data_IF_410131169847
#
_entry.id   IF_410131169847
#
_cell.length_a   1.000
_cell.length_b   1.000
_cell.length_c   1.000
_cell.angle_alpha   90.00
_cell.angle_beta   90.00
_cell.angle_gamma   90.00
#
_symmetry.space_group_name_H-M   'P 1'
#
loop_
_entity.id
_entity.type
_entity.pdbx_description
1 polymer ?
#
# COMPACT_ATOMS: atom_id res chain seq x y z
N UNK A 1 -0.19 -5.00 -12.45
CA UNK A 1 -0.60 -5.66 -10.99
C UNK A 1 -1.01 -4.84 -9.86
N UNK A 2 -2.67 -5.65 -9.42
CA UNK A 2 -3.18 -4.85 -8.11
C UNK A 2 -2.84 -4.62 -6.99
N UNK A 3 -2.75 -3.70 -6.21
CA UNK A 3 -1.87 -3.87 -5.30
C UNK A 3 -2.90 -2.86 -4.08
N UNK A 4 -2.59 -3.39 -2.95
CA UNK A 4 -3.32 -2.56 -1.58
C UNK A 4 -2.08 -2.03 -0.59
N UNK A 5 -2.31 -0.94 -0.54
CA UNK A 5 -1.34 -0.10 -0.12
C UNK A 5 -2.09 -0.26 1.56
N UNK A 6 -1.40 -0.47 2.49
CA UNK A 6 -1.72 -0.11 3.74
C UNK A 6 -1.05 0.63 4.56
N UNK A 7 -1.58 2.02 5.22
CA UNK A 7 -1.47 3.25 5.97
C UNK A 7 -1.06 4.15 4.48
N UNK A 8 -1.26 4.99 4.63
CA UNK A 8 -1.23 6.35 4.34
C UNK A 8 -0.90 7.74 4.78
N UNK A 9 0.34 7.17 5.71
CA UNK A 9 1.01 8.06 6.15
C UNK A 9 2.26 8.58 5.00
N UNK A 10 3.56 9.38 5.98
CA UNK A 10 4.17 10.01 4.97
C UNK A 10 4.89 9.17 3.74
N UNK A 11 5.13 7.77 4.28
CA UNK A 11 5.61 6.51 3.13
C UNK A 11 5.11 6.50 2.20
N UNK A 12 3.55 6.08 2.80
CA UNK A 12 2.39 5.51 1.65
C UNK A 12 1.98 6.76 0.99
N UNK A 13 1.53 7.52 0.95
CA UNK A 13 1.37 9.13 0.54
C UNK A 13 2.45 9.29 -0.77
N UNK A 14 3.95 9.24 -0.80
CA UNK A 14 5.13 9.40 -1.27
C UNK A 14 4.95 7.62 -2.66
N UNK A 15 4.44 6.80 -2.03
CA UNK A 15 4.42 5.51 -2.67
C UNK A 15 2.89 5.51 -3.47
N UNK A 16 1.74 5.92 -3.20
CA UNK A 16 0.89 6.38 -3.45
C UNK A 16 0.62 7.34 -5.16
N UNK A 17 1.78 8.90 -4.66
CA UNK A 17 2.10 9.24 -5.61
C UNK A 17 3.21 8.90 -6.92
N UNK A 18 3.79 8.22 -6.86
CA UNK A 18 4.53 7.61 -7.57
C UNK A 18 3.66 6.43 -8.38
N UNK A 19 3.13 5.87 -7.85
CA UNK A 19 2.03 4.90 -8.47
C UNK A 19 0.78 5.29 -9.60
N UNK A 20 0.07 6.30 -9.17
CA UNK A 20 -0.94 6.48 -9.54
C UNK A 20 -1.38 6.99 -10.96
N UNK A 21 0.03 7.04 -11.92
CA UNK A 21 0.06 7.65 -13.17
C UNK A 21 0.84 6.02 -13.54
N UNK A 22 1.22 4.93 -12.88
CA UNK A 22 2.00 4.12 -13.20
C UNK A 22 1.03 2.87 -14.21
N UNK A 23 1.19 2.13 -15.39
CA UNK A 23 0.20 1.38 -16.30
C UNK A 23 0.35 0.10 -15.66
N UNK A 24 1.58 -0.61 -14.95
CA UNK A 24 2.00 -1.63 -14.65
C UNK A 24 1.34 -2.10 -13.00
N UNK A 25 1.26 -1.07 -12.20
CA UNK A 25 1.06 -1.44 -11.17
C UNK A 25 -0.32 -0.12 -10.24
N UNK A 26 -1.18 -0.75 -10.04
CA UNK A 26 -2.39 -0.13 -9.64
C UNK A 26 -2.96 -0.22 -8.08
N UNK A 27 -3.33 1.17 -7.60
CA UNK A 27 -3.29 0.74 -6.71
C UNK A 27 -4.67 1.05 -6.45
N UNK A 28 -5.33 -0.44 -6.18
CA UNK A 28 -7.02 -0.67 -6.21
C UNK A 28 -7.52 -0.92 -4.56
N UNK A 29 -6.74 -0.83 -3.43
CA UNK A 29 -7.38 -0.33 -2.30
C UNK A 29 -6.34 0.41 -1.31
N UNK A 30 -6.89 0.84 -0.61
CA UNK A 30 -5.94 1.57 0.40
C UNK A 30 -6.60 1.10 1.94
N UNK A 31 -5.98 0.81 2.89
CA UNK A 31 -5.84 0.44 4.27
C UNK A 31 -5.97 1.27 5.17
N UNK A 32 -6.59 2.03 5.57
CA UNK A 32 -5.61 3.20 6.75
C UNK A 32 -7.14 3.24 7.91
N UNK A 33 -6.19 3.05 9.12
CA UNK A 33 -6.75 3.00 10.54
C UNK A 33 -8.04 4.17 10.85
N UNK A 34 -7.82 5.80 9.97
CA UNK A 34 -8.14 6.70 10.12
C UNK A 34 -9.89 6.57 9.76
N UNK A 35 -11.32 6.38 10.20
CA UNK A 35 -12.23 5.85 10.25
C UNK A 35 -13.22 6.89 8.91
N UNK A 36 -12.58 8.27 8.74
CA UNK A 36 -12.84 9.06 7.97
C UNK A 36 -12.34 9.54 6.70
N UNK A 37 -13.10 8.82 5.50
CA UNK A 37 -12.19 9.24 4.41
C UNK A 37 -12.12 10.54 3.92
N UNK A 38 -12.88 11.30 4.14
CA UNK A 38 -12.59 12.81 4.67
C UNK A 38 -11.30 13.16 4.81
N UNK A 39 -10.84 12.53 5.61
CA UNK A 39 -9.69 13.42 6.29
C UNK A 39 -8.27 12.36 5.39
N UNK A 40 -8.37 11.55 5.09
CA UNK A 40 -7.85 10.47 4.52
C UNK A 40 -7.56 11.55 3.12
N UNK A 41 -8.67 11.47 2.24
CA UNK A 41 -8.81 12.14 1.27
C UNK A 41 -8.08 13.43 1.39
N UNK A 42 -8.10 14.31 2.40
CA UNK A 42 -7.47 15.94 2.27
C UNK A 42 -6.34 15.48 2.54
N UNK A 43 -5.72 14.57 3.63
CA UNK A 43 -4.55 14.08 3.70
C UNK A 43 -3.05 13.86 2.38
N UNK A 44 -4.25 13.36 1.55
CA UNK A 44 -3.37 12.77 0.33
C UNK A 44 -3.16 14.08 -0.55
N UNK A 45 -4.22 14.91 -0.72
CA UNK A 45 -4.43 15.69 -1.50
C UNK A 45 -3.27 17.14 -1.28
N UNK A 46 -3.56 17.55 -0.03
CA UNK A 46 -3.00 18.66 0.48
C UNK A 46 -1.71 18.26 1.67
N UNK A 47 -0.59 17.14 0.88
CA UNK A 47 0.58 16.46 1.84
C UNK A 47 1.51 17.66 1.91
N UNK A 48 2.14 17.91 3.18
CA UNK A 48 3.00 19.13 3.65
C UNK A 48 4.29 18.79 3.22
N UNK A 49 4.66 17.28 2.95
CA UNK A 49 6.20 16.84 2.63
C UNK A 49 6.30 17.07 1.23
N UNK A 50 5.00 16.74 0.33
CA UNK A 50 5.17 16.04 -0.98
C UNK A 50 4.61 17.21 -1.77
N UNK A 51 4.08 17.70 -1.25
CA UNK A 51 2.96 19.14 -2.04
C UNK A 51 1.14 18.71 -2.19
N UNK A 52 1.04 19.64 -3.28
CA UNK A 52 -0.06 19.13 -3.46
C UNK A 52 -0.36 18.50 -4.78
N UNK A 53 -1.60 17.38 -4.43
CA UNK A 53 -1.87 16.60 -5.95
C UNK A 53 -2.19 17.74 -6.56
N UNK A 54 -1.89 17.62 -8.33
CA UNK A 54 -2.48 18.66 -9.28
C UNK A 54 -4.07 17.73 -9.45
N UNK A 55 -3.79 16.15 -9.88
CA UNK A 55 -5.06 15.58 -10.08
C UNK A 55 -5.69 15.39 -9.11
N UNK A 56 -6.57 15.95 -7.85
CA UNK A 56 -7.22 15.95 -6.55
C UNK A 56 -8.18 14.56 -6.71
N UNK A 57 -8.12 13.51 -6.17
CA UNK A 57 -8.94 13.01 -5.52
C UNK A 57 -10.19 13.40 -4.40
N UNK A 58 -11.28 13.13 -4.77
CA UNK A 58 -12.69 12.81 -4.71
C UNK A 58 -13.11 11.89 -4.40
N UNK A 59 -14.39 11.58 -2.87
CA UNK A 59 -14.88 11.04 -2.65
C UNK A 59 -16.32 11.00 -3.68
N UNK A 60 -16.29 9.39 -4.10
CA UNK A 60 -17.10 9.55 -5.19
C UNK A 60 -18.61 8.32 -4.80
N UNK A 61 -18.22 7.59 -4.06
CA UNK A 61 -19.10 6.35 -3.47
C UNK A 61 -19.04 5.85 -2.53
N UNK A 62 -19.66 4.87 -1.40
CA UNK A 62 -19.64 4.64 -0.34
C UNK A 62 -17.73 4.07 -0.15
N UNK A 63 -16.80 4.87 0.43
CA UNK A 63 -15.68 4.24 0.76
C UNK A 63 -14.89 4.10 -0.65
N UNK A 64 -14.96 4.93 -1.83
CA UNK A 64 -14.27 5.28 -3.06
C UNK A 64 -13.90 6.40 -3.08
N UNK A 65 -12.30 6.26 -3.38
CA UNK A 65 -11.99 7.81 -4.03
C UNK A 65 -11.77 7.70 -5.25
N UNK A 66 -11.75 8.81 -5.94
CA UNK A 66 -11.07 8.68 -7.33
C UNK A 66 -10.62 10.13 -8.19
N UNK A 67 -9.62 9.94 -8.71
CA UNK A 67 -9.05 11.08 -9.77
C UNK A 67 -9.00 10.57 -11.25
N UNK A 68 -8.31 10.99 -12.09
CA UNK A 68 -8.65 10.55 -13.36
C UNK A 68 -7.99 9.77 -13.87
N UNK A 69 -7.25 8.75 -13.06
CA UNK A 69 -6.48 8.12 -13.23
C UNK A 69 -7.04 7.10 -12.63
N UNK A 70 -7.00 7.22 -11.44
CA UNK A 70 -7.61 5.48 -10.05
C UNK A 70 -8.64 5.86 -9.73
N UNK A 71 -9.47 5.05 -9.38
CA UNK A 71 -10.27 4.65 -8.74
C UNK A 71 -10.25 3.86 -7.60
N UNK A 72 -9.98 3.99 -6.14
CA UNK A 72 -9.37 3.11 -4.73
C UNK A 72 -10.77 3.31 -3.97
N UNK A 73 -10.84 1.96 -3.34
CA UNK A 73 -11.44 1.93 -2.03
C UNK A 73 -10.81 1.84 -0.72
N UNK A 74 -11.41 2.50 -0.54
CA UNK A 74 -10.86 3.09 1.25
C UNK A 74 -11.33 1.89 2.53
N UNK A 75 -10.78 1.20 3.00
CA UNK A 75 -10.91 0.24 4.31
C UNK A 75 -10.68 0.23 5.21
N UNK A 76 -11.39 0.21 6.73
CA UNK A 76 -10.67 0.44 7.53
C UNK A 76 -10.36 -0.90 8.48
N UNK A 77 -9.65 -1.51 8.34
CA UNK A 77 -9.49 -3.04 8.77
C UNK A 77 -8.12 -2.33 9.76
N UNK A 78 -8.43 -3.14 11.22
CA UNK A 78 -7.08 -3.26 11.97
C UNK A 78 -6.28 -4.45 11.27
N UNK A 79 -6.22 -5.11 10.97
CA UNK A 79 -5.85 -6.36 10.35
C UNK A 79 -5.61 -6.54 8.98
N UNK A 80 -4.76 -6.55 8.35
CA UNK A 80 -4.61 -7.18 7.03
C UNK A 80 -5.82 -8.65 6.47
N UNK A 81 -5.68 -9.60 7.24
CA UNK A 81 -6.57 -10.80 7.27
C UNK A 81 -7.96 -10.42 7.04
N UNK A 82 -8.43 -9.19 7.73
CA UNK A 82 -9.91 -9.20 7.39
C UNK A 82 -10.17 -8.56 6.22
N UNK A 83 -9.34 -8.35 5.08
CA UNK A 83 -9.25 -6.95 4.00
C UNK A 83 -9.69 -8.34 2.78
N UNK A 84 -10.71 -8.18 2.18
CA UNK A 84 -10.54 -9.13 0.61
C UNK A 84 -10.01 -8.63 0.20
N UNK A 85 -8.80 -10.20 -0.49
CA UNK A 85 -7.29 -9.87 -1.03
C UNK A 85 -7.87 -10.57 -2.31
N UNK A 86 -8.99 -10.86 -3.05
CA UNK A 86 -9.41 -11.92 -4.23
C UNK A 86 -8.70 -11.38 -5.28
N UNK A 87 -8.54 -10.25 -5.68
CA UNK A 87 -7.99 -9.42 -6.67
C UNK A 87 -7.03 -8.82 -6.09
N UNK A 88 -5.94 -9.24 -5.41
CA UNK A 88 -4.98 -7.91 -4.99
C UNK A 88 -3.41 -9.39 -5.22
N UNK A 89 -2.87 -8.47 -6.30
CA UNK A 89 -1.24 -9.12 -6.41
C UNK A 89 -0.63 -9.13 -5.07
N UNK A 90 -0.27 -7.82 -4.74
CA UNK A 90 0.97 -7.36 -4.32
C UNK A 90 0.31 -6.30 -2.77
N UNK A 91 0.48 -6.51 -1.67
CA UNK A 91 0.44 -5.71 -0.33
C UNK A 91 2.09 -4.99 -0.13
N UNK A 92 1.22 -3.61 0.12
CA UNK A 92 3.01 -2.46 0.23
C UNK A 92 2.26 -2.25 2.30
N UNK A 93 2.90 -2.69 3.26
CA UNK A 93 2.75 -2.22 3.78
C UNK A 93 3.20 -0.43 4.41
N UNK A 94 2.84 0.27 4.89
CA UNK A 94 3.62 1.63 4.98
C UNK A 94 3.06 2.06 6.57
N UNK A 95 2.12 1.11 7.47
CA UNK A 95 1.27 1.33 8.64
C UNK A 95 2.44 1.78 9.55
N UNK A 96 3.32 0.94 9.71
CA UNK A 96 4.62 1.04 10.76
C UNK A 96 3.95 0.36 11.67
N UNK A 97 2.59 -0.37 11.47
CA UNK A 97 2.64 -1.85 12.79
C UNK A 97 3.58 -2.78 12.71
N UNK A 98 4.05 -3.12 13.37
CA UNK A 98 4.53 -4.37 13.62
C UNK A 98 3.76 -6.07 13.58
N UNK A 99 3.59 -6.09 12.12
CA UNK A 99 2.61 -7.20 12.20
C UNK A 99 3.27 -8.73 12.22
N UNK A 100 2.79 -9.53 12.39
CA UNK A 100 3.15 -11.37 12.59
C UNK A 100 3.11 -11.27 11.03
N UNK A 101 4.41 -12.27 10.81
CA UNK A 101 5.05 -12.49 9.65
C UNK A 101 4.42 -13.94 9.11
N UNK A 102 4.33 -14.54 10.59
CA UNK A 102 3.69 -16.13 10.05
C UNK A 102 2.28 -15.58 9.35
N UNK A 103 1.51 -14.76 10.12
CA UNK A 103 0.00 -14.38 9.46
C UNK A 103 0.39 -14.07 8.01
N UNK A 104 1.24 -12.92 7.95
CA UNK A 104 1.46 -12.38 6.68
C UNK A 104 2.14 -13.83 5.83
N UNK A 105 2.83 -14.40 5.44
CA UNK A 105 2.88 -14.98 4.65
C UNK A 105 1.81 -16.51 4.21
N UNK A 106 0.67 -16.51 5.10
CA UNK A 106 -0.38 -17.40 4.40
C UNK A 106 -1.33 -16.23 4.11
N UNK A 107 -1.55 -15.20 3.30
CA UNK A 107 -1.94 -14.52 3.10
C UNK A 107 -2.30 -14.80 1.16
N UNK A 108 -3.32 -14.63 0.99
CA UNK A 108 -3.32 -15.05 -0.55
C UNK A 108 -2.84 -13.74 -2.04
N UNK A 109 -1.41 -13.40 -1.59
CA UNK A 109 -0.94 -12.52 -2.22
C UNK A 109 0.66 -13.37 -3.08
N UNK A 110 1.08 -12.39 -4.35
CA UNK A 110 2.06 -12.76 -4.88
C UNK A 110 3.71 -12.30 -3.78
N UNK A 111 3.51 -10.99 -3.17
CA UNK A 111 4.24 -10.68 -2.79
C UNK A 111 3.84 -9.67 -1.66
N UNK A 112 4.07 -9.13 -0.26
CA UNK A 112 4.15 -8.07 0.21
C UNK A 112 5.80 -7.62 0.87
N UNK A 113 5.83 -6.27 0.44
CA UNK A 113 6.64 -5.02 0.74
C UNK A 113 6.08 -4.34 1.97
N UNK A 114 7.14 -4.52 2.95
CA UNK A 114 7.21 -3.48 4.35
C UNK A 114 8.05 -2.34 3.82
N UNK A 115 7.83 -1.43 4.31
CA UNK A 115 8.59 -0.51 4.16
C UNK A 115 9.67 0.27 5.46
N UNK A 116 9.90 -0.99 6.16
CA UNK A 116 10.70 -0.83 7.26
C UNK A 116 11.47 -2.39 7.25
N UNK A 117 12.90 -2.36 8.05
CA UNK A 117 13.18 -3.46 8.27
C UNK A 117 12.47 -4.68 9.07
N UNK A 118 12.28 -5.62 9.40
CA UNK A 118 11.97 -6.64 9.39
C UNK A 118 13.08 -8.45 9.87
N UNK A 119 13.20 -8.32 11.01
CA UNK A 119 14.29 -9.67 11.15
C UNK A 119 13.46 -11.14 10.68
N UNK A 120 12.35 -10.91 10.64
CA UNK A 120 11.97 -12.30 10.40
C UNK A 120 11.21 -12.38 8.77
N UNK A 121 11.64 -10.72 8.07
CA UNK A 121 11.22 -11.18 6.63
C UNK A 121 11.98 -12.11 5.66
N UNK A 122 11.24 -12.85 4.68
CA UNK A 122 12.45 -13.51 3.76
C UNK A 122 13.56 -12.90 3.20
N UNK A 123 13.51 -11.84 3.28
CA UNK A 123 14.54 -10.92 2.60
C UNK A 123 14.40 -9.72 2.94
N UNK A 124 15.62 -8.63 3.68
CA UNK A 124 15.84 -7.01 3.88
C UNK A 124 16.44 -6.55 2.60
N UNK A 125 16.05 -6.35 1.68
CA UNK A 125 16.24 -5.40 0.21
C UNK A 125 17.10 -4.08 0.05
N UNK A 126 17.91 -4.17 0.14
CA UNK A 126 18.59 -2.60 0.01
C UNK A 126 18.89 -2.49 -1.47
N UNK A 127 18.22 -1.52 -2.23
CA UNK A 127 18.44 -1.35 -3.98
C UNK A 127 19.97 -0.86 -3.87
N UNK A 128 20.91 -1.55 -5.20
CA UNK A 128 22.13 -1.25 -5.59
C UNK A 128 22.88 -1.75 -4.36
N UNK A 129 22.47 -2.87 -3.39
CA UNK A 129 23.33 -3.26 -2.81
C UNK A 129 23.17 -4.84 -2.79
N UNK A 130 21.77 -5.67 -2.47
CA UNK A 130 21.74 -6.52 -2.65
C UNK A 130 20.78 -7.26 -3.10
N UNK A 131 19.82 -6.02 -4.09
CA UNK A 131 18.80 -6.95 -4.84
C UNK A 131 18.55 -8.00 -5.69
N UNK A 132 19.90 -8.68 -6.34
CA UNK A 132 20.36 -9.38 -6.71
C UNK A 132 20.22 -11.14 -5.92
N UNK A 133 19.89 -10.84 -4.52
CA UNK A 133 19.91 -11.69 -3.74
C UNK A 133 18.19 -12.11 -3.69
N UNK A 134 17.64 -11.03 -4.31
CA UNK A 134 16.15 -11.26 -4.14
C UNK A 134 15.61 -12.48 -5.24
N UNK A 135 14.67 -13.58 -4.93
CA UNK A 135 14.56 -14.68 -5.63
C UNK A 135 12.41 -14.64 -5.42
N UNK A 136 12.26 -14.43 -6.44
CA UNK A 136 10.77 -14.34 -6.41
C UNK A 136 9.66 -15.25 -6.16
N UNK A 137 10.58 -16.59 -6.47
CA UNK A 137 9.63 -17.85 -5.85
C UNK A 137 10.40 -18.43 -4.82
N UNK A 138 10.78 -17.92 -3.69
CA UNK A 138 10.79 -18.39 -2.31
C UNK A 138 10.78 -16.77 -1.50
N UNK A 139 11.11 -15.68 -2.01
CA UNK A 139 11.03 -14.47 -1.17
C UNK A 139 9.27 -13.96 -1.22
N UNK A 140 8.69 -14.14 -0.18
CA UNK A 140 7.23 -13.45 -0.26
C UNK A 140 6.95 -12.08 0.85
N UNK A 141 7.60 -12.30 2.01
CA UNK A 141 8.12 -10.80 2.62
C UNK A 141 9.50 -10.44 2.30
N UNK A 142 9.48 -9.13 1.73
CA UNK A 142 10.38 -8.11 1.49
C UNK A 142 10.55 -6.52 1.90
#
# INVERSE_FOLDING_TARGET
>A
MKILLNGVGRIGKAILKQLDTNKDFEIVVINEINPYVENIVYSINYDSTYGKYEDKFKIVENNYIQNSTSKIKITNFDSLEKIDLKDIDIIIDSSGKKEDIKLLKNLPVIAIFLTHPNNEADINMILGVNEKDLNPNIHKII
#
